data_IF_709322828764
#
_entry.id   IF_709322828764
#
_cell.length_a   1.000
_cell.length_b   1.000
_cell.length_c   1.000
_cell.angle_alpha   90.00
_cell.angle_beta   90.00
_cell.angle_gamma   90.00
#
_symmetry.space_group_name_H-M   'P 1'
#
loop_
_entity.id
_entity.type
_entity.pdbx_description
1 polymer ?
#
# COMPACT_ATOMS: atom_id res chain seq x y z
N UNK A 1 -3.51 -11.60 5.82
CA UNK A 1 -2.30 -10.83 5.01
C UNK A 1 -1.68 -10.00 5.64
N UNK A 2 -0.58 -9.76 5.49
CA UNK A 2 -0.10 -8.82 5.51
C UNK A 2 0.54 -7.56 5.04
N UNK A 3 0.39 -5.91 5.24
CA UNK A 3 0.52 -5.48 4.12
C UNK A 3 0.53 -3.71 4.70
N UNK A 4 1.19 -2.72 3.95
CA UNK A 4 1.85 -1.56 4.62
C UNK A 4 0.93 -0.44 3.49
N UNK A 5 0.59 0.48 3.72
CA UNK A 5 -0.08 1.72 3.29
C UNK A 5 0.85 2.13 2.30
N UNK A 6 0.23 2.13 0.71
CA UNK A 6 1.24 3.51 -0.19
C UNK A 6 2.45 2.11 -0.21
N UNK A 7 2.72 0.74 0.06
CA UNK A 7 3.65 0.12 -0.14
C UNK A 7 4.93 0.58 0.86
N UNK A 8 4.60 0.67 2.07
CA UNK A 8 6.03 1.31 2.56
C UNK A 8 6.45 0.43 2.97
N UNK A 9 8.25 0.90 3.04
CA UNK A 9 9.05 -0.22 3.04
C UNK A 9 10.11 -0.18 2.58
N UNK A 10 10.67 -1.35 2.59
CA UNK A 10 11.92 -1.55 1.94
C UNK A 10 13.34 -2.78 2.32
N UNK A 11 13.93 -3.14 1.78
CA UNK A 11 15.14 -4.08 2.28
C UNK A 11 16.33 -3.67 2.15
N UNK A 12 16.55 -2.94 4.01
CA UNK A 12 17.94 -2.73 4.04
C UNK A 12 18.66 -3.64 3.39
N UNK A 13 18.65 -5.31 3.54
CA UNK A 13 20.08 -5.98 2.66
C UNK A 13 19.24 -5.59 1.23
N UNK A 14 18.68 -5.58 0.71
CA UNK A 14 18.25 -5.62 -1.32
C UNK A 14 18.02 -4.30 -1.56
N UNK A 15 19.23 -3.51 -2.10
CA UNK A 15 19.34 -1.97 -2.31
C UNK A 15 17.85 -2.36 -3.27
N UNK A 16 17.19 -1.64 -3.02
CA UNK A 16 16.02 -1.05 -4.75
C UNK A 16 15.05 -2.32 -4.69
N UNK A 17 15.09 -2.98 -3.82
CA UNK A 17 14.03 -4.20 -3.66
C UNK A 17 12.66 -3.33 -3.22
N UNK A 18 11.65 -3.88 -4.13
CA UNK A 18 10.11 -2.66 -3.80
C UNK A 18 9.87 -3.08 -2.01
N UNK A 19 8.87 -2.26 -1.55
CA UNK A 19 8.35 -2.23 -0.17
C UNK A 19 7.74 -3.09 -0.09
N UNK A 20 6.93 -2.62 0.64
CA UNK A 20 5.75 -4.37 1.23
C UNK A 20 4.94 -4.31 0.17
N UNK A 21 3.77 -5.33 0.11
CA UNK A 21 2.75 -5.25 -0.50
C UNK A 21 1.68 -3.85 -0.25
N UNK A 22 1.21 -3.55 -0.93
CA UNK A 22 0.61 -1.74 -0.65
C UNK A 22 -1.53 -2.47 -0.42
N UNK A 23 -2.10 -1.80 0.88
CA UNK A 23 -2.69 -1.93 1.63
C UNK A 23 -4.23 -1.88 0.37
N UNK A 24 -3.98 -0.67 -0.18
CA UNK A 24 -5.01 -0.55 -1.16
C UNK A 24 -4.61 -1.53 -2.15
N UNK A 25 -4.16 -2.03 -2.83
CA UNK A 25 -3.56 -2.68 -4.15
C UNK A 25 -4.54 -3.98 -3.55
N UNK A 26 -3.95 -4.34 -2.32
CA UNK A 26 -4.67 -5.80 -1.71
C UNK A 26 -6.30 -6.34 -1.63
N UNK A 27 -6.82 -4.41 -1.19
CA UNK A 27 -7.98 -4.14 -0.97
C UNK A 27 -8.87 -4.61 -2.32
N UNK A 28 -8.06 -3.82 -3.61
CA UNK A 28 -8.80 -3.66 -4.88
C UNK A 28 -8.71 -4.75 -5.95
N UNK A 29 -7.75 -6.17 -4.79
CA UNK A 29 -7.51 -7.38 -5.91
C UNK A 29 -8.98 -7.92 -4.31
N UNK A 30 -9.13 -7.87 -3.45
CA UNK A 30 -9.84 -8.19 -2.62
C UNK A 30 -11.39 -8.18 -3.51
N UNK A 31 -12.19 -6.91 -3.47
CA UNK A 31 -13.09 -6.45 -3.79
C UNK A 31 -13.33 -7.09 -5.09
N UNK A 32 -12.42 -7.15 -6.15
CA UNK A 32 -12.37 -7.57 -7.49
C UNK A 32 -12.58 -9.42 -7.44
N UNK A 33 -12.58 -10.31 -6.44
CA UNK A 33 -12.71 -11.25 -5.69
C UNK A 33 -14.22 -11.72 -4.79
N UNK A 34 -15.26 -10.55 -4.49
CA UNK A 34 -15.86 -10.41 -4.08
C UNK A 34 -15.89 -10.76 -2.47
N UNK A 35 -14.59 -10.62 -1.77
CA UNK A 35 -14.31 -11.06 -0.53
C UNK A 35 -13.94 -9.55 0.60
N UNK A 36 -15.32 -9.43 1.37
CA UNK A 36 -15.25 -8.30 2.25
C UNK A 36 -14.29 -8.76 3.42
N UNK A 37 -13.80 -7.57 3.37
CA UNK A 37 -12.36 -7.25 4.71
C UNK A 37 -13.19 -6.11 5.93
N UNK A 38 -14.67 -5.52 5.49
CA UNK A 38 -14.60 -4.63 6.73
C UNK A 38 -14.15 -3.01 6.60
N UNK A 39 -12.95 -2.95 5.67
CA UNK A 39 -12.14 -1.68 5.60
C UNK A 39 -12.98 -0.87 5.32
N UNK A 40 -13.03 0.34 5.25
CA UNK A 40 -13.17 1.52 4.41
C UNK A 40 -12.25 2.02 3.35
N UNK A 41 -11.89 1.73 2.35
CA UNK A 41 -11.30 1.85 0.84
C UNK A 41 -10.90 3.11 0.90
N UNK A 42 -11.91 4.17 0.97
CA UNK A 42 -11.85 5.31 0.37
C UNK A 42 -11.00 6.21 1.38
N UNK A 43 -11.11 5.61 2.98
CA UNK A 43 -10.34 6.02 3.90
C UNK A 43 -8.73 5.59 3.41
N UNK A 44 -8.80 4.70 2.85
CA UNK A 44 -7.41 3.80 3.15
C UNK A 44 -6.44 4.91 1.73
N UNK A 45 -7.25 5.55 1.07
CA UNK A 45 -6.84 5.66 -0.14
C UNK A 45 -6.52 7.30 -0.11
N UNK A 46 -7.65 8.05 0.80
CA UNK A 46 -6.86 9.65 1.75
C UNK A 46 -6.10 9.31 2.05
N UNK A 47 -5.71 8.03 3.25
CA UNK A 47 -4.60 8.44 4.15
C UNK A 47 -3.16 8.01 3.12
N UNK A 48 -3.26 7.26 2.15
CA UNK A 48 -2.17 7.24 1.36
C UNK A 48 -1.69 8.25 0.43
N UNK A 49 -2.57 8.76 0.35
CA UNK A 49 -2.61 10.03 -0.55
C UNK A 49 -1.76 11.23 0.70
N UNK A 50 -2.17 11.43 1.45
CA UNK A 50 -1.42 12.11 2.47
C UNK A 50 -0.25 12.09 3.01
N UNK A 51 -0.26 10.24 3.05
CA UNK A 51 1.75 9.50 3.47
C UNK A 51 2.50 10.26 1.59
N UNK A 52 1.93 10.07 0.92
CA UNK A 52 2.68 10.41 -0.60
C UNK A 52 3.13 11.74 -0.36
N UNK A 53 2.44 12.73 0.21
CA UNK A 53 3.15 14.13 0.48
C UNK A 53 4.18 14.55 1.40
N UNK A 54 4.06 13.36 2.41
CA UNK A 54 4.73 13.55 3.97
C UNK A 54 6.06 12.65 4.01
N UNK A 55 6.00 11.52 3.21
CA UNK A 55 7.07 10.43 3.09
C UNK A 55 7.52 10.37 2.02
N UNK A 56 8.91 10.57 1.59
CA UNK A 56 9.35 10.64 0.28
C UNK A 56 9.92 8.99 0.41
N UNK A 57 10.13 8.80 -1.25
CA UNK A 57 10.50 7.45 -2.23
C UNK A 57 9.11 6.86 -2.04
N UNK A 58 8.23 7.18 -1.16
CA UNK A 58 6.26 6.10 -1.48
C UNK A 58 5.93 6.27 -2.74
N UNK A 59 5.44 4.74 -3.60
CA UNK A 59 4.81 4.71 -4.54
C UNK A 59 5.71 5.06 -5.93
N UNK A 60 6.72 5.49 -5.97
CA UNK A 60 7.72 5.83 -6.79
C UNK A 60 8.13 4.49 -7.81
N UNK A 61 7.79 3.14 -7.29
CA UNK A 61 8.18 1.88 -8.14
C UNK A 61 7.45 1.43 -8.55
N UNK A 62 6.66 1.11 -9.56
CA UNK A 62 5.70 0.36 -9.93
C UNK A 62 6.47 -1.03 -10.39
#
# INVERSE_FOLDING_TARGET
>A
FDAAAGGLGGCPFAPGAPGNLATERLLALLAGLGIETGVDREAVVAAVTELRQSVPGIGARA
#
